data_IF_953088299084
#
_entry.id   IF_953088299084
#
_cell.length_a   1.000
_cell.length_b   1.000
_cell.length_c   1.000
_cell.angle_alpha   90.00
_cell.angle_beta   90.00
_cell.angle_gamma   90.00
#
_symmetry.space_group_name_H-M   'P 1'
#
loop_
_entity.id
_entity.type
_entity.pdbx_description
1 polymer ?
#
# COMPACT_ATOMS: atom_id res chain seq x y z
N UNK A 1 4.76 -8.12 -2.33
CA UNK A 1 4.68 -7.26 -1.90
C UNK A 1 4.88 -6.88 -0.78
N UNK A 2 6.04 -6.27 0.11
CA UNK A 2 6.73 -6.15 1.88
C UNK A 2 6.40 -4.87 1.55
N UNK A 3 5.74 -4.69 2.90
CA UNK A 3 5.82 -3.39 3.41
C UNK A 3 6.45 -3.30 4.91
N UNK A 4 7.21 -2.40 4.84
CA UNK A 4 7.65 -2.07 5.91
C UNK A 4 7.72 -0.31 6.61
N UNK A 5 7.96 -0.24 8.23
CA UNK A 5 7.89 0.78 8.92
C UNK A 5 9.15 1.46 8.15
N UNK A 6 9.30 2.66 8.00
CA UNK A 6 10.70 3.59 7.87
C UNK A 6 11.46 3.65 9.40
N UNK A 7 12.13 3.35 9.57
CA UNK A 7 13.01 3.68 10.82
C UNK A 7 12.80 4.95 11.28
N UNK A 8 12.08 6.18 10.95
CA UNK A 8 12.00 7.35 11.16
C UNK A 8 10.20 8.11 11.53
N UNK A 9 9.96 6.29 10.87
CA UNK A 9 8.16 6.85 10.93
C UNK A 9 7.67 7.07 12.21
N UNK A 10 6.85 7.64 13.07
CA UNK A 10 5.88 8.03 13.79
C UNK A 10 4.40 7.41 13.76
N UNK A 11 4.19 6.27 13.01
CA UNK A 11 3.26 5.34 12.57
C UNK A 11 3.27 3.67 13.55
N UNK A 12 2.07 3.57 13.60
CA UNK A 12 1.44 1.89 14.68
C UNK A 12 2.58 1.22 13.85
N UNK A 13 2.79 0.24 14.38
CA UNK A 13 3.05 -0.62 14.11
C UNK A 13 2.61 -1.77 13.27
N UNK A 14 3.14 -2.61 11.66
CA UNK A 14 1.90 -3.14 10.73
C UNK A 14 2.08 -4.90 10.81
N UNK A 15 0.91 -5.11 11.45
CA UNK A 15 0.87 -6.41 12.11
C UNK A 15 1.00 -7.59 11.10
N UNK A 16 0.85 -7.55 9.29
CA UNK A 16 0.93 -7.90 8.53
C UNK A 16 2.36 -7.60 7.29
N UNK A 17 3.78 -7.98 7.66
CA UNK A 17 4.44 -6.92 6.20
C UNK A 17 4.26 -7.55 4.93
N UNK A 18 3.59 -8.36 4.84
CA UNK A 18 3.61 -9.02 3.47
C UNK A 18 2.55 -9.26 3.14
N UNK A 19 1.97 -8.76 1.73
CA UNK A 19 0.61 -8.41 1.40
C UNK A 19 0.86 -8.91 -0.19
N UNK A 20 0.35 -10.00 -0.17
CA UNK A 20 0.32 -10.52 -1.94
C UNK A 20 -0.90 -11.86 -1.79
N UNK A 21 -1.69 -11.97 -2.99
CA UNK A 21 -2.67 -12.80 -3.76
C UNK A 21 -4.00 -12.75 -3.05
N UNK A 22 -4.50 -12.47 -1.83
CA UNK A 22 -5.24 -12.10 -0.96
C UNK A 22 -6.51 -11.34 -0.78
N UNK A 23 -5.52 -10.11 -0.56
CA UNK A 23 -6.33 -8.93 -0.58
C UNK A 23 -6.36 -7.93 -1.31
N UNK A 24 -4.82 -8.14 -2.54
CA UNK A 24 -5.06 -7.09 -3.50
C UNK A 24 -5.65 -8.12 -4.62
N UNK A 25 -6.27 -9.57 -4.53
CA UNK A 25 -7.00 -10.30 -5.50
C UNK A 25 -7.98 -10.90 -5.15
N UNK A 26 -9.18 -9.96 -4.83
CA UNK A 26 -10.56 -10.55 -4.75
C UNK A 26 -10.85 -10.31 -6.23
N UNK A 27 -10.73 -10.86 -6.97
CA UNK A 27 -11.18 -10.56 -9.09
C UNK A 27 -13.25 -10.68 -8.61
N UNK A 28 -13.36 -9.74 -8.75
CA UNK A 28 -14.93 -10.32 -9.59
C UNK A 28 -14.58 -9.72 -10.76
N UNK A 29 -14.56 -10.79 -12.04
CA UNK A 29 -14.11 -9.96 -13.46
C UNK A 29 -15.53 -9.38 -13.60
N UNK A 30 -15.10 -7.83 -14.36
CA UNK A 30 -13.87 -7.71 -14.85
C UNK A 30 -13.38 -6.44 -13.78
N UNK A 31 -12.66 -6.65 -13.09
CA UNK A 31 -12.01 -5.55 -12.03
C UNK A 31 -10.70 -5.16 -12.56
N UNK A 32 -10.59 -4.36 -12.75
CA UNK A 32 -9.15 -3.55 -13.11
C UNK A 32 -8.00 -3.90 -12.22
N UNK A 33 -6.76 -4.26 -12.10
CA UNK A 33 -5.44 -4.29 -11.40
C UNK A 33 -5.23 -3.29 -10.18
N UNK A 34 -5.55 -3.74 -8.88
CA UNK A 34 -5.14 -2.71 -7.68
C UNK A 34 -4.17 -1.56 -8.19
N UNK A 35 -4.55 -0.41 -8.30
CA UNK A 35 -4.07 0.75 -8.29
C UNK A 35 -3.34 1.17 -6.76
N UNK A 36 -2.00 1.92 -6.97
CA UNK A 36 -0.95 2.24 -5.62
C UNK A 36 -2.17 2.78 -4.65
N UNK A 37 -3.16 3.84 -5.42
CA UNK A 37 -3.92 4.33 -4.10
C UNK A 37 -4.88 3.56 -3.13
N UNK A 38 -5.34 2.27 -3.78
CA UNK A 38 -6.07 1.46 -3.07
C UNK A 38 -4.97 0.67 -2.20
N UNK A 39 -4.14 0.48 -2.05
CA UNK A 39 -2.82 -0.24 -1.44
C UNK A 39 -2.91 1.33 -0.01
N UNK A 40 -2.73 2.43 -0.34
CA UNK A 40 -2.62 3.38 0.47
C UNK A 40 -3.97 3.26 1.38
N UNK A 41 -5.18 3.58 0.79
CA UNK A 41 -6.57 3.10 1.77
C UNK A 41 -6.34 1.90 2.64
N UNK A 42 -6.16 0.48 2.16
CA UNK A 42 -5.72 -0.57 2.75
C UNK A 42 -4.58 -0.61 4.00
N UNK A 43 -3.72 0.10 3.69
CA UNK A 43 -3.00 0.03 4.77
C UNK A 43 -3.03 1.60 5.94
N UNK A 44 -3.69 2.44 5.73
CA UNK A 44 -3.88 3.16 6.46
C UNK A 44 -5.58 2.98 7.12
N UNK A 45 -6.53 2.01 6.75
CA UNK A 45 -7.30 0.93 7.53
C UNK A 45 -6.63 0.10 8.98
N UNK A 46 -5.59 -0.38 7.95
CA UNK A 46 -4.81 -1.42 9.08
C UNK A 46 -3.69 -0.68 10.35
N UNK A 47 -3.18 0.25 10.57
CA UNK A 47 -2.18 1.54 11.26
C UNK A 47 -3.17 2.02 11.51
N UNK A 48 -4.65 2.28 11.51
CA UNK A 48 -5.67 3.01 12.08
C UNK A 48 -5.23 4.33 12.27
N UNK A 49 -4.67 5.01 11.14
CA UNK A 49 -3.87 5.93 10.78
C UNK A 49 -5.07 7.27 10.88
N UNK A 50 -5.59 8.03 11.21
CA UNK A 50 -6.31 8.97 11.31
C UNK A 50 -6.90 10.08 9.81
N UNK A 51 -7.90 10.67 9.73
CA UNK A 51 -7.63 11.45 8.64
C UNK A 51 -6.69 12.69 8.09
N UNK A 52 -6.13 13.02 9.09
CA UNK A 52 -5.37 14.26 8.92
C UNK A 52 -3.97 13.91 9.50
N UNK A 53 -3.47 12.68 9.84
CA UNK A 53 -2.13 12.13 9.71
C UNK A 53 -1.74 11.68 7.96
N UNK A 54 -0.45 12.32 7.71
CA UNK A 54 -0.02 11.99 6.24
C UNK A 54 0.34 10.38 6.23
N UNK A 55 0.24 9.80 5.44
CA UNK A 55 1.36 8.73 4.57
C UNK A 55 1.68 8.86 3.08
N UNK A 56 3.06 8.16 3.24
CA UNK A 56 3.62 8.03 2.14
C UNK A 56 4.59 6.47 2.06
N UNK A 57 4.30 6.42 0.69
CA UNK A 57 5.41 4.82 0.21
C UNK A 57 6.05 5.52 -0.63
N UNK A 58 7.08 4.63 -0.07
CA UNK A 58 8.56 4.54 -1.20
C UNK A 58 9.11 3.44 -1.61
N UNK A 59 9.12 3.94 -2.99
CA UNK A 59 9.61 2.77 -3.69
C UNK A 59 11.12 3.21 -4.48
N UNK A 60 11.89 2.11 -4.48
CA UNK A 60 13.33 2.57 -4.31
C UNK A 60 13.62 4.16 -4.43
N UNK A 61 13.41 4.83 -3.09
CA UNK A 61 13.72 5.91 -2.40
C UNK A 61 12.74 6.80 -3.44
N UNK A 62 11.87 6.69 -4.30
CA UNK A 62 10.80 7.79 -5.21
C UNK A 62 9.47 7.35 -4.36
N UNK A 63 8.21 8.25 -4.37
CA UNK A 63 7.18 8.38 -3.82
C UNK A 63 6.53 7.85 -5.29
N UNK A 64 5.91 6.57 -5.78
CA UNK A 64 5.51 6.23 -6.18
C UNK A 64 3.68 6.95 -6.75
N UNK A 65 3.52 7.09 -8.04
CA UNK A 65 2.58 7.86 -8.39
C UNK A 65 1.20 6.83 -7.93
N UNK A 66 0.56 7.62 -7.44
CA UNK A 66 -1.25 6.79 -6.79
C UNK A 66 -1.82 5.96 -7.83
N UNK A 67 -1.77 6.17 -9.53
CA UNK A 67 -2.61 6.02 -11.02
C UNK A 67 -2.13 4.72 -11.03
N UNK A 68 -0.78 4.70 -10.61
CA UNK A 68 0.45 3.09 -11.09
C UNK A 68 -0.34 2.73 -10.84
N UNK A 69 -0.21 1.27 -11.44
CA UNK A 69 -0.76 -0.25 -10.92
C UNK A 69 0.29 -1.05 -10.05
N UNK A 70 -0.09 -1.75 -8.79
CA UNK A 70 0.83 -2.36 -8.29
C UNK A 70 1.94 -3.52 -9.41
N UNK A 71 1.56 -3.32 -10.17
CA UNK A 71 2.20 -4.32 -11.71
C UNK A 71 3.08 -3.60 -12.33
N UNK A 72 2.73 -2.11 -12.35
CA UNK A 72 3.53 -1.30 -13.35
C UNK A 72 4.58 -1.04 -12.40
N UNK A 73 4.88 -1.28 -10.48
CA UNK A 73 6.07 -0.82 -9.95
C UNK A 73 6.63 -2.16 -9.35
N UNK A 74 6.07 -3.17 -10.20
CA UNK A 74 7.09 -4.72 -10.05
C UNK A 74 7.82 -5.02 -11.26
N UNK A 75 7.62 -4.67 -12.16
CA UNK A 75 7.79 -4.40 -13.57
C UNK A 75 9.51 -3.72 -13.37
#
# INVERSE_FOLDING_TARGET
VIVEKAPKARIGDLDKKKYLGSSLCTPSPPSPPPAVGQFYFLIRKRIHLRAEDALFFFVNNVIPPTSATMGQLYQ
#
